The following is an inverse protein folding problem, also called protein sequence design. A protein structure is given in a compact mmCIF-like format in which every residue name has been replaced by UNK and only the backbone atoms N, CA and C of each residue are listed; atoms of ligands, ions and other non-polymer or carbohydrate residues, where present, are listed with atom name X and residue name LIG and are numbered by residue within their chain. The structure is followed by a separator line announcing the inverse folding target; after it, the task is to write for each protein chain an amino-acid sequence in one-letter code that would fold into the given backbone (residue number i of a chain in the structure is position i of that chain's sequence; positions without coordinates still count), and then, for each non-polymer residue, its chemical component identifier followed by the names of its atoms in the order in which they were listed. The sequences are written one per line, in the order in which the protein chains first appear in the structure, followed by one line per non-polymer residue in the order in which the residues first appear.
data_IF_401778040869
#
_entry.id   IF_401778040869
#
_cell.length_a   1.000
_cell.length_b   1.000
_cell.length_c   1.000
_cell.angle_alpha   90.00
_cell.angle_beta   90.00
_cell.angle_gamma   90.00
#
_symmetry.space_group_name_H-M   'P 1'
#
loop_
_entity.id
_entity.type
_entity.pdbx_description
1 polymer ?
#
# COMPACT_ATOMS: atom_id res chain seq x y z
N UNK A 1 9.16 23.33 4.53
CA UNK A 1 7.66 23.15 4.62
C UNK A 1 7.28 21.47 4.15
N UNK A 2 7.31 20.92 4.67
CA UNK A 2 6.79 19.33 4.51
C UNK A 2 5.47 19.24 5.38
N UNK A 3 5.10 20.02 6.16
CA UNK A 3 3.88 20.10 6.35
C UNK A 3 2.36 20.42 6.04
N UNK A 4 2.40 19.97 4.54
CA UNK A 4 1.47 20.08 3.60
C UNK A 4 0.84 18.74 2.72
N UNK A 5 0.80 17.83 3.43
CA UNK A 5 0.75 16.68 2.80
C UNK A 5 -0.66 16.92 2.26
N UNK A 6 -1.42 17.61 1.81
CA UNK A 6 -2.61 17.65 1.11
C UNK A 6 -2.16 17.93 -0.40
N UNK A 7 -0.99 18.43 -0.03
CA UNK A 7 -0.26 18.99 -1.48
C UNK A 7 0.51 17.37 -2.34
N UNK A 8 0.36 16.57 -1.70
CA UNK A 8 0.69 15.38 -2.59
C UNK A 8 -0.03 14.73 -3.10
N UNK A 9 -1.63 14.73 -2.62
CA UNK A 9 -2.63 14.17 -3.04
C UNK A 9 -3.12 15.59 -4.08
N UNK A 10 -3.81 16.92 -3.28
CA UNK A 10 -4.18 17.60 -4.32
C UNK A 10 -2.78 18.29 -5.33
N UNK A 11 -2.09 18.55 -5.29
CA UNK A 11 -0.78 18.94 -5.93
C UNK A 11 -0.56 18.74 -6.96
N UNK A 12 -1.30 17.71 -7.70
CA UNK A 12 -0.94 16.94 -8.95
C UNK A 12 0.68 16.06 -9.17
N UNK A 13 1.12 16.28 -8.26
CA UNK A 13 2.93 15.44 -8.17
C UNK A 13 2.53 13.84 -8.82
N UNK A 14 1.18 13.47 -8.66
CA UNK A 14 1.54 12.29 -8.85
C UNK A 14 1.15 12.05 -10.45
N UNK A 15 0.25 12.65 -10.58
CA UNK A 15 -0.05 12.98 -12.30
C UNK A 15 1.26 13.07 -13.35
N UNK A 16 2.52 13.46 -12.87
CA UNK A 16 3.47 13.25 -13.15
C UNK A 16 3.95 11.88 -13.24
N UNK A 17 3.64 10.78 -12.81
CA UNK A 17 3.85 9.20 -13.24
C UNK A 17 2.52 8.62 -14.10
N UNK A 18 3.20 8.58 -15.34
CA UNK A 18 2.40 8.05 -16.67
C UNK A 18 1.63 6.59 -16.19
N UNK A 19 2.09 5.86 -15.34
CA UNK A 19 1.47 4.64 -14.86
C UNK A 19 0.39 4.45 -13.62
N UNK A 20 0.15 5.90 -13.02
CA UNK A 20 -0.74 5.85 -11.75
C UNK A 20 -2.59 6.18 -12.64
N UNK A 21 -3.27 5.70 -12.13
CA UNK A 21 -4.44 5.73 -12.38
C UNK A 21 -5.27 6.54 -10.84
N UNK A 22 -5.11 7.83 -10.66
CA UNK A 22 -5.33 8.49 -9.47
C UNK A 22 -7.19 7.88 -9.23
N UNK A 23 -7.60 7.52 -8.49
CA UNK A 23 -8.79 7.05 -8.21
C UNK A 23 -9.17 7.90 -6.81
N UNK A 24 -9.69 8.92 -6.64
CA UNK A 24 -10.32 9.56 -6.25
C UNK A 24 -11.36 9.21 -5.46
N UNK A 25 -11.56 8.79 -4.67
CA UNK A 25 -12.84 7.78 -3.85
C UNK A 25 -13.72 8.71 -2.79
N UNK A 26 -14.63 9.46 -3.65
CA UNK A 26 -15.31 10.70 -3.35
C UNK A 26 -15.90 10.17 -2.01
N UNK A 27 -15.35 9.17 -1.44
CA UNK A 27 -16.02 8.45 -0.42
C UNK A 27 -16.38 9.59 1.09
N UNK A 28 -17.68 9.06 1.30
CA UNK A 28 -18.13 9.94 2.51
C UNK A 28 -17.44 9.14 3.84
N UNK A 29 -16.60 7.65 4.21
CA UNK A 29 -15.60 7.57 4.95
C UNK A 29 -14.24 8.76 4.82
N UNK A 30 -14.92 9.85 5.40
CA UNK A 30 -14.02 10.82 5.95
C UNK A 30 -12.66 10.48 6.19
N UNK A 31 -12.06 11.41 5.25
CA UNK A 31 -10.43 11.45 5.11
C UNK A 31 -9.71 10.21 4.24
N UNK A 32 -9.96 9.64 2.97
CA UNK A 32 -9.22 8.15 2.84
C UNK A 32 -8.76 8.98 1.52
N UNK A 33 -7.99 9.48 0.91
CA UNK A 33 -7.73 9.82 -0.40
C UNK A 33 -7.02 8.40 -1.11
N UNK A 34 -6.71 7.62 -1.97
CA UNK A 34 -5.97 6.79 -2.68
C UNK A 34 -5.79 6.98 -4.28
N UNK A 35 -4.46 6.59 -4.31
CA UNK A 35 -3.65 6.46 -5.94
C UNK A 35 -3.45 4.66 -6.20
N UNK A 36 -3.66 4.63 -7.42
CA UNK A 36 -3.56 2.94 -7.47
C UNK A 36 -2.48 3.41 -8.48
N UNK A 37 -1.68 2.19 -8.76
CA UNK A 37 -1.11 1.91 -10.08
C UNK A 37 -1.42 0.83 -10.60
N UNK A 38 -1.96 1.29 -12.16
CA UNK A 38 -2.21 0.48 -13.53
C UNK A 38 -1.38 -1.06 -13.48
N UNK A 39 -2.45 -1.65 -13.57
CA UNK A 39 -2.25 -3.37 -13.05
C UNK A 39 -1.21 -3.63 -14.69
N UNK A 40 -1.28 -2.84 -15.76
CA UNK A 40 -0.22 -3.56 -16.62
C UNK A 40 1.23 -3.04 -16.69
N UNK A 41 1.75 -2.04 -15.30
CA UNK A 41 2.83 -1.56 -14.82
C UNK A 41 3.34 -1.93 -13.35
N UNK A 42 2.72 -3.02 -13.27
CA UNK A 42 2.89 -3.86 -12.10
C UNK A 42 3.32 -5.00 -12.04
N UNK A 43 4.33 -5.92 -11.55
CA UNK A 43 5.18 -7.04 -11.71
C UNK A 43 4.07 -8.24 -11.57
N UNK A 44 3.97 -9.39 -12.14
CA UNK A 44 2.82 -9.95 -12.17
C UNK A 44 2.28 -11.09 -10.90
N UNK A 45 3.44 -11.13 -10.06
CA UNK A 45 2.91 -10.80 -8.79
C UNK A 45 2.17 -10.25 -7.83
N UNK A 46 2.09 -9.05 -8.40
CA UNK A 46 1.19 -7.94 -7.88
C UNK A 46 0.12 -7.88 -8.32
N UNK A 47 -0.93 -8.03 -7.46
CA UNK A 47 -2.41 -7.74 -7.54
C UNK A 47 -2.86 -6.43 -7.79
N UNK A 48 -2.27 -5.76 -6.85
CA UNK A 48 -2.84 -4.52 -6.77
C UNK A 48 -1.43 -3.30 -5.65
N UNK A 49 -1.18 -2.12 -6.25
CA UNK A 49 -0.50 -1.27 -5.40
C UNK A 49 -0.84 0.14 -5.94
N UNK A 50 -1.12 0.65 -4.19
CA UNK A 50 -1.62 2.05 -3.91
C UNK A 50 -1.30 2.47 -2.82
N UNK A 51 -1.05 4.00 -3.03
CA UNK A 51 -0.96 4.99 -1.97
C UNK A 51 -2.75 5.00 -1.32
N UNK A 52 -2.63 5.27 -0.11
CA UNK A 52 -3.87 5.79 0.91
C UNK A 52 -3.33 6.88 1.39
N UNK A 53 -4.22 7.79 2.32
CA UNK A 53 -3.50 8.77 2.74
C UNK A 53 -4.64 9.11 3.74
N UNK A 54 -4.56 9.63 5.01
CA UNK A 54 -5.19 9.53 5.96
C UNK A 54 -4.99 10.95 6.14
N UNK A 55 -6.23 11.97 6.58
CA UNK A 55 -5.84 13.88 6.37
C UNK A 55 -6.58 14.35 7.99
N UNK A 56 -6.08 13.92 9.01
CA UNK A 56 -6.93 14.82 9.94
C UNK A 56 -8.16 13.71 10.63
N UNK A 57 -7.80 12.56 9.99
CA UNK A 57 -8.98 11.92 11.12
C UNK A 57 -8.30 11.24 12.39
N UNK A 58 -9.56 11.68 13.65
CA UNK A 58 -8.71 11.62 14.90
C UNK A 58 -7.33 12.21 15.31
N UNK A 59 -7.32 13.71 14.67
CA UNK A 59 -6.08 14.50 14.82
C UNK A 59 -4.72 13.63 14.09
N UNK A 60 -4.83 12.53 13.06
CA UNK A 60 -3.96 11.81 12.76
C UNK A 60 -3.35 12.14 11.24
N UNK A 61 -2.45 12.15 10.80
CA UNK A 61 -2.01 12.31 9.30
C UNK A 61 -1.24 10.96 9.23
N UNK A 62 -1.47 10.17 7.94
CA UNK A 62 -0.89 8.87 8.16
C UNK A 62 -1.12 8.54 6.42
N UNK A 63 0.70 8.29 6.03
CA UNK A 63 0.19 7.61 4.46
C UNK A 63 0.97 6.31 4.49
N UNK A 64 -0.03 5.57 3.65
CA UNK A 64 -0.12 4.20 3.81
C UNK A 64 0.61 3.57 1.96
N UNK A 65 0.95 2.66 2.34
CA UNK A 65 1.10 2.11 1.00
C UNK A 65 0.22 0.67 1.20
N UNK A 66 -0.71 0.09 0.37
CA UNK A 66 -1.31 -1.05 0.17
C UNK A 66 -0.58 -1.86 -0.97
N UNK A 67 0.14 -3.08 -0.85
CA UNK A 67 0.32 -3.77 -1.41
C UNK A 67 -0.24 -5.08 -1.35
N UNK A 68 -1.19 -5.71 -2.63
CA UNK A 68 -1.83 -6.85 -2.32
C UNK A 68 -0.79 -8.26 -3.65
N UNK A 69 -0.40 -9.07 -3.06
CA UNK A 69 0.77 -9.70 -3.41
C UNK A 69 -0.19 -11.28 -4.20
N UNK A 70 -0.45 -12.30 -4.94
CA UNK A 70 -0.59 -12.67 -5.59
C UNK A 70 0.07 -13.92 -4.69
N UNK A 71 -1.06 -15.24 -4.63
CA UNK A 71 -0.97 -16.27 -4.22
C UNK A 71 -0.97 -17.62 -5.30
N UNK A 72 -0.01 -17.70 -5.40
CA UNK A 72 -0.35 -18.93 -6.79
C UNK A 72 -1.72 -19.86 -6.37
N UNK A 73 -2.43 -20.19 -6.94
CA UNK A 73 -3.86 -21.21 -6.94
C UNK A 73 -4.74 -20.69 -6.10
N UNK A 74 -4.64 -19.56 -5.47
CA UNK A 74 -6.08 -19.09 -5.13
C UNK A 74 -6.19 -17.91 -5.58
N UNK A 75 -7.89 -17.56 -4.75
CA UNK A 75 -8.66 -16.26 -4.83
C UNK A 75 -7.96 -15.51 -4.19
N UNK A 76 -7.46 -15.91 -2.71
CA UNK A 76 -7.25 -15.04 -1.47
C UNK A 76 -5.49 -14.54 -2.29
N UNK A 77 -5.25 -13.31 -1.71
CA UNK A 77 -4.18 -12.85 -2.08
C UNK A 77 -3.95 -12.00 -0.44
N UNK A 78 -2.25 -12.07 -0.73
CA UNK A 78 -1.96 -11.38 0.56
C UNK A 78 -1.74 -9.30 0.67
N UNK A 79 -2.04 -8.65 1.73
CA UNK A 79 -1.98 -7.29 1.71
C UNK A 79 -0.81 -7.51 2.90
N UNK A 80 0.13 -6.48 2.37
CA UNK A 80 0.85 -6.06 2.73
C UNK A 80 0.91 -4.10 3.14
N UNK A 81 0.62 -4.29 4.54
CA UNK A 81 0.63 -2.06 4.66
C UNK A 81 1.75 -1.64 4.90
N UNK A 82 2.85 -0.71 4.37
CA UNK A 82 3.11 0.12 5.28
C UNK A 82 2.37 1.63 5.90
N UNK A 83 2.26 1.67 6.57
CA UNK A 83 2.10 2.95 7.00
C UNK A 83 2.72 3.62 7.69
N UNK A 84 3.06 4.59 7.66
CA UNK A 84 3.95 6.40 7.87
C UNK A 84 2.86 6.72 8.93
N UNK A 85 2.91 7.23 10.29
CA UNK A 85 2.55 8.23 10.97
C UNK A 85 3.04 9.42 10.99
N UNK A 86 2.87 10.67 10.29
CA UNK A 86 3.69 11.75 10.21
C UNK A 86 4.03 12.55 11.33
N UNK A 87 3.00 12.10 12.45
CA UNK A 87 2.88 12.87 13.67
C UNK A 87 4.28 12.48 14.47
N UNK A 88 4.51 10.81 14.64
CA UNK A 88 5.80 10.62 14.94
C UNK A 88 6.94 9.83 14.81
N UNK A 89 6.78 9.89 13.22
CA UNK A 89 7.43 9.64 12.27
C UNK A 89 7.74 8.20 12.49
N UNK A 90 7.46 7.25 12.91
CA UNK A 90 7.45 6.06 12.54
C UNK A 90 6.38 5.26 11.73
N UNK A 91 7.17 4.17 10.87
CA UNK A 91 6.77 3.65 10.08
C UNK A 91 6.37 2.00 10.15
N UNK A 92 5.21 1.76 10.17
CA UNK A 92 4.69 0.38 10.82
C UNK A 92 4.48 -0.36 9.75
N UNK A 93 4.33 -1.83 9.46
CA UNK A 93 3.96 -2.98 8.42
C UNK A 93 3.11 -3.62 9.15
N UNK A 94 1.90 -3.89 8.04
CA UNK A 94 1.02 -4.90 8.55
C UNK A 94 0.84 -6.05 7.38
N UNK A 95 0.38 -7.48 7.85
CA UNK A 95 0.77 -8.42 6.77
C UNK A 95 -0.89 -9.11 6.89
N UNK A 96 -1.63 -8.95 6.37
CA UNK A 96 -3.32 -9.80 6.36
C UNK A 96 -3.71 -10.42 5.21
N UNK A 97 -4.08 -11.60 5.06
CA UNK A 97 -4.42 -11.89 3.65
C UNK A 97 -5.91 -11.37 3.41
N UNK A 98 -6.24 -11.38 2.05
CA UNK A 98 -8.01 -10.86 1.97
C UNK A 98 -8.69 -11.73 1.33
N UNK A 99 -9.44 -12.63 2.28
CA UNK A 99 -10.26 -13.07 1.21
C UNK A 99 -12.03 -12.60 0.82
N UNK A 100 -12.24 -12.57 -0.12
CA UNK A 100 -13.87 -12.21 0.13
C UNK A 100 -14.66 -12.81 0.73
N UNK A 101 -14.55 -13.60 1.72
CA UNK A 101 -15.58 -14.29 2.73
C UNK A 101 -15.75 -13.94 4.02
N UNK A 102 -14.60 -13.31 4.71
CA UNK A 102 -14.07 -13.15 6.16
C UNK A 102 -13.95 -11.73 6.26
N UNK A 103 -14.39 -11.31 7.45
CA UNK A 103 -14.54 -10.54 8.06
C UNK A 103 -12.60 -9.60 8.50
N UNK A 104 -11.92 -8.92 7.51
CA UNK A 104 -10.84 -7.81 8.09
C UNK A 104 -10.41 -8.37 9.55
N UNK A 105 -10.26 -9.24 10.19
CA UNK A 105 -9.19 -9.33 11.00
C UNK A 105 -8.57 -11.08 11.40
N UNK A 106 -7.33 -10.91 11.16
CA UNK A 106 -6.39 -12.05 10.98
C UNK A 106 -5.01 -11.95 12.59
N UNK A 107 -5.24 -12.98 13.42
CA UNK A 107 -4.13 -13.03 13.96
C UNK A 107 -3.18 -12.95 12.83
N UNK A 108 -1.95 -12.77 13.51
CA UNK A 108 -0.65 -13.87 12.89
C UNK A 108 -0.22 -15.20 12.53
N UNK A 109 -0.69 -16.01 13.68
CA UNK A 109 -0.94 -17.40 13.32
C UNK A 109 -2.22 -17.68 11.89
N UNK A 110 -2.70 -17.35 11.65
CA UNK A 110 -3.56 -17.55 10.72
C UNK A 110 -3.06 -17.15 9.38
N UNK A 111 -2.50 -16.40 9.00
CA UNK A 111 -1.70 -15.37 8.05
C UNK A 111 -0.35 -16.82 7.91
N UNK A 112 0.34 -17.04 8.95
CA UNK A 112 1.72 -17.84 8.92
C UNK A 112 1.22 -19.38 8.25
N UNK A 113 -0.15 -20.04 8.73
CA UNK A 113 -1.11 -20.52 8.42
C UNK A 113 -1.28 -20.75 6.87
N UNK A 114 -1.74 -20.09 6.34
CA UNK A 114 -2.49 -19.85 5.51
C UNK A 114 -1.59 -19.39 4.47
N UNK A 115 -0.17 -19.17 4.48
CA UNK A 115 0.96 -18.70 4.27
C UNK A 115 1.53 -20.30 3.94
N UNK A 116 1.61 -21.27 4.80
CA UNK A 116 2.50 -22.30 4.68
C UNK A 116 1.77 -23.46 4.13
N UNK A 117 0.27 -23.47 4.26
CA UNK A 117 -0.26 -23.93 3.02
C UNK A 117 -0.20 -24.14 1.42
N UNK A 118 0.35 -22.60 1.31
CA UNK A 118 0.69 -21.91 0.02
C UNK A 118 1.88 -22.36 -0.75
N UNK A 119 3.31 -22.43 0.48
CA UNK A 119 4.59 -23.04 0.19
C UNK A 119 5.29 -21.92 0.22
N UNK A 120 4.46 -20.79 0.91
CA UNK A 120 5.57 -19.21 1.44
C UNK A 120 5.20 -18.87 2.79
N UNK A 121 6.53 -17.94 3.21
CA UNK A 121 6.49 -17.83 4.35
C UNK A 121 6.10 -16.43 4.63
N UNK A 122 5.91 -15.58 5.85
CA UNK A 122 6.06 -14.15 6.25
C UNK A 122 7.07 -13.57 5.69
N UNK A 123 8.31 -14.15 5.66
CA UNK A 123 9.79 -13.23 5.42
C UNK A 123 9.47 -13.21 3.51
N UNK A 124 9.40 -14.21 3.27
CA UNK A 124 9.65 -14.35 1.97
C UNK A 124 8.65 -12.82 1.33
N UNK A 125 7.31 -13.00 1.82
CA UNK A 125 6.44 -11.78 1.53
C UNK A 125 6.62 -10.42 1.57
N UNK A 126 7.45 -10.63 2.97
CA UNK A 126 8.10 -9.39 3.38
C UNK A 126 9.59 -9.11 2.67
N UNK A 127 9.73 -9.73 1.85
CA UNK A 127 11.04 -9.61 1.10
C UNK A 127 10.88 -8.69 -0.34
N UNK A 128 9.87 -9.49 -0.93
CA UNK A 128 8.74 -9.71 -2.28
C UNK A 128 8.42 -8.16 -2.07
N UNK A 129 7.47 -7.69 -1.16
CA UNK A 129 7.15 -6.35 -0.56
C UNK A 129 8.03 -5.09 -0.84
N UNK A 130 9.10 -5.43 0.16
CA UNK A 130 10.43 -4.46 0.21
C UNK A 130 10.99 -4.60 -1.00
N UNK A 131 10.98 -5.60 -1.93
CA UNK A 131 11.78 -5.28 -3.51
C UNK A 131 10.94 -4.77 -4.14
N UNK A 132 9.89 -4.78 -4.21
CA UNK A 132 8.61 -3.90 -5.03
C UNK A 132 8.67 -2.31 -4.63
N UNK A 133 8.39 -2.08 -3.13
CA UNK A 133 8.59 -0.78 -2.13
C UNK A 133 9.72 -0.27 -3.15
N UNK A 134 10.91 -0.95 -2.84
CA UNK A 134 12.46 0.14 -3.23
C UNK A 134 12.32 0.27 -4.57
N UNK A 135 12.14 -0.55 -5.69
CA UNK A 135 12.75 -0.44 -6.90
C UNK A 135 11.49 -0.07 -7.57
N UNK A 136 9.80 0.15 -7.21
CA UNK A 136 9.21 0.39 -7.77
C UNK A 136 8.80 1.81 -6.86
N UNK A 137 8.51 1.67 -5.87
CA UNK A 137 7.26 2.63 -5.27
C UNK A 137 8.41 3.82 -4.91
N UNK A 138 9.63 3.52 -4.24
CA UNK A 138 10.43 4.50 -4.08
C UNK A 138 10.97 5.09 -5.15
N UNK A 139 11.15 4.56 -6.25
CA UNK A 139 12.12 4.80 -7.51
C UNK A 139 11.27 6.23 -7.99
N UNK A 140 10.30 5.84 -8.30
CA UNK A 140 9.01 6.29 -8.66
C UNK A 140 8.98 7.66 -8.54
N UNK A 141 8.54 7.63 -6.98
CA UNK A 141 8.60 8.51 -5.93
C UNK A 141 9.74 9.90 -6.38
N UNK A 142 10.92 9.29 -5.89
CA UNK A 142 12.73 10.16 -6.50
C UNK A 142 12.63 11.04 -7.94
N UNK A 143 11.62 10.47 -9.16
CA UNK A 143 11.32 10.94 -10.14
C UNK A 143 10.48 11.82 -10.05
N UNK A 144 9.42 11.64 -9.09
CA UNK A 144 8.62 13.14 -9.17
C UNK A 144 8.15 13.92 -8.38
N UNK A 145 9.41 13.89 -7.08
CA UNK A 145 9.56 14.54 -6.17
C UNK A 145 11.18 14.14 -5.73
N UNK A 146 11.89 15.81 -5.64
CA UNK A 146 13.13 15.91 -5.41
C UNK A 146 13.19 15.26 -3.63
N UNK A 147 13.10 14.33 -3.25
CA UNK A 147 13.69 13.67 -2.08
C UNK A 147 14.74 14.22 -1.48
N UNK A 148 14.95 14.55 -0.95
CA UNK A 148 16.46 14.94 -0.09
C UNK A 148 16.57 13.91 1.01
#
# INVERSE_FOLDING_TARGET
DYHNYTFLWKGRTFYKLKGLKIVDNDSQEISIHSIDYKSVDLPNTIHSLGYYFYFGFQEMTKVGIEMRLRIPNTETSINVDYLYDVNNQQLERFIWYHDEKSERYYHQSQVEDFLAKHGKTVDEIRKEADNVLRNKVLKDWTTIYSSR
#
